data_IF_801128663968
#
_entry.id   IF_801128663968
#
_cell.length_a   1.000
_cell.length_b   1.000
_cell.length_c   1.000
_cell.angle_alpha   90.00
_cell.angle_beta   90.00
_cell.angle_gamma   90.00
#
_symmetry.space_group_name_H-M   'P 1'
#
loop_
_entity.id
_entity.type
_entity.pdbx_description
1 polymer ?
#
# COMPACT_ATOMS: atom_id res chain seq x y z
N UNK A 1 1.73 59.38 -67.25
CA UNK A 1 1.19 59.51 -65.82
C UNK A 1 0.24 58.06 -65.40
N UNK A 2 0.23 56.98 -64.65
CA UNK A 2 -0.03 55.51 -64.34
C UNK A 2 0.69 54.60 -65.57
N UNK A 3 1.29 53.25 -65.25
CA UNK A 3 1.13 52.60 -64.35
C UNK A 3 2.06 51.65 -64.21
N UNK A 4 2.84 51.12 -63.09
CA UNK A 4 3.05 49.35 -63.29
C UNK A 4 3.19 48.33 -63.79
N UNK A 5 3.95 47.45 -64.11
CA UNK A 5 3.79 46.14 -64.05
C UNK A 5 5.58 45.18 -64.34
N UNK A 6 5.64 44.71 -63.39
CA UNK A 6 6.83 43.25 -63.27
C UNK A 6 7.70 42.72 -64.30
N UNK A 7 9.28 42.63 -64.06
CA UNK A 7 9.10 40.88 -64.18
C UNK A 7 11.25 41.33 -63.91
N UNK A 8 11.58 40.35 -62.66
CA UNK A 8 12.05 39.80 -62.27
C UNK A 8 13.87 39.15 -62.62
N UNK A 9 14.11 39.07 -61.53
CA UNK A 9 15.71 38.98 -61.22
C UNK A 9 15.86 37.26 -60.89
N UNK A 10 16.49 36.52 -61.49
CA UNK A 10 16.94 35.50 -61.50
C UNK A 10 17.94 35.33 -60.27
N UNK A 11 18.00 34.37 -59.82
CA UNK A 11 18.94 33.47 -58.49
C UNK A 11 18.51 32.07 -58.36
N UNK A 12 20.02 31.11 -59.09
CA UNK A 12 19.94 29.59 -58.54
C UNK A 12 19.87 29.79 -57.34
N UNK A 13 19.56 28.49 -56.95
CA UNK A 13 21.19 27.67 -56.21
C UNK A 13 20.52 26.49 -55.71
N UNK A 14 21.17 25.14 -56.06
CA UNK A 14 20.98 23.62 -55.14
C UNK A 14 19.81 23.10 -55.02
N UNK A 15 19.85 21.91 -55.51
CA UNK A 15 19.43 20.59 -55.27
C UNK A 15 20.06 20.16 -54.00
N UNK A 16 19.06 19.47 -53.18
CA UNK A 16 19.45 19.02 -52.04
C UNK A 16 18.66 17.69 -51.89
N UNK A 17 18.95 16.40 -52.10
CA UNK A 17 18.65 15.07 -52.57
C UNK A 17 17.71 14.55 -51.02
N UNK A 18 16.40 14.63 -51.25
CA UNK A 18 15.59 13.80 -50.16
C UNK A 18 15.42 12.41 -50.26
N UNK A 19 15.90 11.85 -49.59
CA UNK A 19 15.61 10.79 -49.35
C UNK A 19 14.34 10.13 -48.11
N UNK A 20 13.38 9.73 -49.15
CA UNK A 20 12.35 9.51 -48.63
C UNK A 20 12.02 8.41 -47.79
N UNK A 21 12.02 7.95 -46.64
CA UNK A 21 11.86 7.23 -45.97
C UNK A 21 10.34 6.47 -45.35
N UNK A 22 10.17 5.57 -45.96
CA UNK A 22 8.23 5.60 -45.79
C UNK A 22 8.03 4.86 -44.66
N UNK A 23 7.90 5.34 -43.43
CA UNK A 23 7.44 4.08 -42.49
C UNK A 23 5.78 3.78 -42.23
N UNK A 24 5.61 2.78 -42.57
CA UNK A 24 4.34 2.23 -42.45
C UNK A 24 3.98 2.09 -40.57
N UNK A 25 3.02 3.24 -40.53
CA UNK A 25 2.42 3.25 -39.46
C UNK A 25 1.49 2.29 -39.20
N UNK A 26 1.08 1.09 -38.53
CA UNK A 26 0.12 0.52 -37.74
C UNK A 26 -0.09 0.82 -36.81
N UNK A 27 -1.31 1.68 -36.86
CA UNK A 27 -2.19 1.82 -36.05
C UNK A 27 -2.75 0.72 -34.78
N UNK A 28 -2.04 0.24 -33.90
CA UNK A 28 -2.67 -0.89 -32.92
C UNK A 28 -3.11 0.23 -31.73
N UNK A 29 -4.12 0.57 -31.30
CA UNK A 29 -5.00 1.25 -30.27
C UNK A 29 -4.87 0.21 -29.22
N UNK A 30 -3.24 0.10 -28.56
CA UNK A 30 -3.65 0.03 -27.07
C UNK A 30 -3.65 1.39 -26.37
N UNK A 31 -4.69 1.54 -25.34
CA UNK A 31 -4.74 2.48 -23.83
C UNK A 31 -3.90 1.98 -23.49
N UNK A 32 -3.00 2.36 -22.78
CA UNK A 32 -1.66 2.09 -22.00
C UNK A 32 -2.40 3.26 -20.93
N UNK A 33 -2.81 2.29 -20.12
CA UNK A 33 -3.56 2.66 -18.45
C UNK A 33 -1.70 2.87 -17.97
N UNK A 34 -0.67 3.82 -17.73
CA UNK A 34 -0.16 4.48 -16.89
C UNK A 34 -0.36 3.81 -15.64
N UNK A 35 -0.23 2.63 -14.83
CA UNK A 35 -0.19 2.53 -13.93
C UNK A 35 1.37 3.35 -13.06
N UNK A 36 1.16 4.50 -12.40
CA UNK A 36 2.00 4.74 -11.89
C UNK A 36 2.64 4.08 -11.09
N UNK A 37 4.06 4.18 -11.97
CA UNK A 37 5.25 3.45 -11.25
C UNK A 37 5.66 4.06 -9.61
N UNK A 38 5.20 2.93 -8.79
CA UNK A 38 5.52 3.75 -7.63
C UNK A 38 7.11 4.56 -7.39
N UNK A 39 7.01 5.45 -7.12
CA UNK A 39 8.04 5.91 -6.92
C UNK A 39 8.47 6.01 -5.61
N UNK A 40 8.56 5.02 -4.99
CA UNK A 40 9.14 4.29 -4.07
C UNK A 40 11.05 4.45 -3.84
N UNK A 41 11.49 5.79 -3.51
CA UNK A 41 12.90 5.59 -3.34
C UNK A 41 13.30 4.31 -2.04
N UNK A 42 14.61 3.92 -2.65
CA UNK A 42 14.95 2.50 -1.98
C UNK A 42 14.48 2.63 -0.14
N UNK A 43 13.36 2.15 -0.21
CA UNK A 43 13.19 2.22 1.72
C UNK A 43 14.44 0.95 2.16
N UNK A 44 14.99 1.75 2.93
CA UNK A 44 16.11 0.94 3.60
C UNK A 44 15.11 0.06 4.81
N UNK A 45 14.83 -1.25 4.08
CA UNK A 45 14.02 -2.46 4.72
C UNK A 45 14.91 -3.47 5.61
N UNK A 46 15.31 -2.43 6.58
CA UNK A 46 16.40 -3.86 7.88
C UNK A 46 15.06 -4.19 8.12
N UNK A 47 13.86 -4.73 7.69
CA UNK A 47 13.26 -5.95 8.51
C UNK A 47 12.99 -6.26 7.69
N UNK A 48 12.70 -8.19 8.02
CA UNK A 48 13.12 -8.97 7.05
C UNK A 48 11.06 -9.81 6.93
N UNK A 49 10.54 -8.59 7.80
CA UNK A 49 9.21 -9.27 7.52
C UNK A 49 8.56 -8.26 6.30
N UNK A 50 9.17 -6.87 6.66
CA UNK A 50 8.73 -5.68 5.67
C UNK A 50 8.74 -6.30 4.53
N UNK A 51 10.06 -6.63 3.87
CA UNK A 51 10.25 -7.65 2.52
C UNK A 51 8.92 -8.62 2.46
N UNK A 52 9.15 -9.43 3.36
CA UNK A 52 7.71 -10.90 2.83
C UNK A 52 6.63 -9.93 3.33
N UNK A 53 6.47 -8.92 3.88
CA UNK A 53 4.77 -8.15 3.64
C UNK A 53 4.71 -7.59 2.41
N UNK A 54 5.97 -7.34 1.34
CA UNK A 54 5.74 -6.48 0.74
C UNK A 54 5.72 -7.44 -0.81
N UNK A 55 5.84 -8.77 -0.17
CA UNK A 55 5.85 -9.70 -1.75
C UNK A 55 4.66 -9.94 -1.66
N UNK A 56 3.56 -10.10 -0.68
CA UNK A 56 2.40 -11.10 0.17
C UNK A 56 2.02 -10.21 -0.85
N UNK A 57 1.96 -8.89 -0.02
CA UNK A 57 1.13 -7.46 -0.95
C UNK A 57 1.00 -7.73 -2.44
N UNK A 58 2.06 -7.66 -3.24
CA UNK A 58 2.28 -7.91 -4.38
C UNK A 58 1.66 -8.93 -5.30
N UNK A 59 1.38 -10.23 -4.52
CA UNK A 59 0.80 -11.24 -4.93
C UNK A 59 -0.19 -11.41 -4.88
N UNK A 60 -0.99 -10.60 -3.64
CA UNK A 60 -2.73 -10.59 -3.33
C UNK A 60 -3.02 -9.26 -4.51
N UNK A 61 -2.27 -8.09 -4.55
CA UNK A 61 -2.59 -6.90 -5.48
C UNK A 61 -2.57 -7.65 -7.46
N UNK A 62 -1.51 -8.68 -7.59
CA UNK A 62 -1.72 -9.78 -8.83
C UNK A 62 -3.05 -10.70 -8.95
N UNK A 63 -3.40 -11.33 -7.88
CA UNK A 63 -4.71 -12.08 -7.55
C UNK A 63 -5.83 -11.67 -7.98
N UNK A 64 -5.79 -9.70 -7.41
CA UNK A 64 -7.08 -9.69 -7.16
C UNK A 64 -7.42 -9.18 -8.83
N UNK A 65 -6.06 -8.58 -9.75
CA UNK A 65 -6.61 -7.84 -11.11
C UNK A 65 -6.91 -9.58 -11.65
N UNK A 66 -6.30 -10.45 -11.53
CA UNK A 66 -6.01 -11.93 -12.68
C UNK A 66 -7.45 -12.55 -12.00
N UNK A 67 -7.83 -12.77 -11.01
CA UNK A 67 -8.55 -14.23 -10.61
C UNK A 67 -8.48 -15.22 -10.84
N UNK A 68 -6.81 -15.44 -10.94
CA UNK A 68 -7.16 -16.59 -11.38
C UNK A 68 -6.24 -17.48 -10.22
N UNK A 69 -6.20 -18.83 -10.26
CA UNK A 69 -6.09 -20.31 -9.48
C UNK A 69 -4.97 -19.86 -9.36
N UNK A 70 -3.93 -19.66 -9.96
CA UNK A 70 -2.10 -19.90 -9.61
C UNK A 70 -1.76 -18.55 -9.01
N UNK A 71 -1.89 -17.54 -9.11
CA UNK A 71 -2.02 -15.92 -8.05
C UNK A 71 -2.39 -15.93 -6.99
N UNK A 72 -3.90 -17.21 -7.14
CA UNK A 72 -4.41 -16.51 -5.53
C UNK A 72 -3.48 -17.75 -4.91
N UNK A 73 -2.75 -19.18 -5.64
CA UNK A 73 -2.01 -20.05 -4.87
C UNK A 73 -1.18 -19.42 -4.47
N UNK A 74 -0.18 -18.31 -5.17
CA UNK A 74 0.72 -17.81 -4.86
C UNK A 74 0.85 -17.14 -3.77
N UNK A 75 -0.17 -15.99 -4.12
CA UNK A 75 -0.47 -15.34 -2.59
C UNK A 75 -0.98 -15.60 -1.58
N UNK A 76 -1.93 -17.04 -1.69
CA UNK A 76 -1.94 -17.72 0.00
C UNK A 76 -0.75 -18.32 0.52
N UNK A 77 0.28 -18.80 -0.55
CA UNK A 77 1.37 -18.83 0.15
C UNK A 77 2.57 -17.91 0.97
N UNK A 78 2.58 -16.83 -0.04
CA UNK A 78 3.28 -16.01 0.99
C UNK A 78 2.75 -15.15 2.12
N UNK A 79 1.29 -15.07 1.83
CA UNK A 79 0.82 -14.61 3.59
C UNK A 79 0.76 -15.48 4.38
N UNK A 80 1.14 -17.01 4.36
CA UNK A 80 0.82 -18.25 5.54
C UNK A 80 1.91 -18.20 5.58
N UNK A 81 3.04 -17.54 4.83
CA UNK A 81 4.84 -18.00 5.07
C UNK A 81 4.78 -16.62 5.78
N UNK A 82 4.69 -15.66 5.54
CA UNK A 82 4.64 -14.58 6.06
C UNK A 82 3.76 -14.52 7.68
N UNK A 83 3.08 -15.63 7.61
CA UNK A 83 1.99 -15.48 9.18
C UNK A 83 2.93 -16.07 9.88
N UNK A 84 3.73 -17.32 8.87
CA UNK A 84 4.60 -18.00 10.14
C UNK A 84 6.00 -17.45 10.92
N UNK A 85 6.08 -16.61 9.95
CA UNK A 85 7.30 -15.98 10.42
C UNK A 85 7.16 -14.36 11.49
N UNK A 86 5.23 -14.13 11.20
CA UNK A 86 5.12 -13.40 12.20
C UNK A 86 4.95 -13.95 13.91
N UNK A 87 4.00 -15.19 13.50
CA UNK A 87 4.11 -16.08 14.81
C UNK A 87 5.19 -15.94 15.62
N UNK A 88 6.26 -16.88 14.87
CA UNK A 88 7.58 -16.96 15.80
C UNK A 88 8.19 -15.47 16.35
N UNK A 89 8.41 -14.48 15.49
CA UNK A 89 8.34 -13.40 16.37
C UNK A 89 7.69 -12.54 17.39
N UNK A 90 6.05 -13.01 17.78
CA UNK A 90 5.34 -12.91 18.73
C UNK A 90 5.11 -13.63 20.07
N UNK A 91 5.79 -14.99 19.10
CA UNK A 91 5.66 -16.00 20.53
C UNK A 91 4.20 -17.28 20.23
N UNK A 92 3.43 -16.29 19.20
CA UNK A 92 2.36 -16.67 19.06
C UNK A 92 1.74 -18.87 18.21
N UNK A 93 1.05 -18.89 18.51
CA UNK A 93 1.11 -19.92 17.49
C UNK A 93 0.32 -20.14 16.35
N UNK A 94 1.60 -20.48 15.31
CA UNK A 94 1.46 -20.47 13.71
C UNK A 94 0.06 -20.83 13.11
N UNK A 95 -0.38 -21.81 13.34
CA UNK A 95 -1.63 -22.09 13.07
C UNK A 95 -2.79 -21.16 13.26
N UNK A 96 -2.99 -20.43 14.12
CA UNK A 96 -3.93 -19.60 14.72
C UNK A 96 -3.74 -18.13 13.86
N UNK A 97 -2.56 -17.60 13.83
CA UNK A 97 -2.09 -16.98 12.96
C UNK A 97 -2.09 -16.53 11.40
N UNK A 98 -2.32 -17.99 10.82
CA UNK A 98 -2.43 -18.65 9.79
C UNK A 98 -4.15 -18.25 9.39
N UNK A 99 -5.12 -19.38 10.48
CA UNK A 99 -6.32 -19.33 10.77
C UNK A 99 -6.79 -17.45 10.33
N UNK A 100 -6.63 -16.62 11.49
CA UNK A 100 -6.75 -15.54 11.32
C UNK A 100 -6.48 -14.67 10.00
N UNK A 101 -5.55 -14.57 9.57
CA UNK A 101 -5.41 -13.63 8.62
C UNK A 101 -5.97 -14.71 7.02
N UNK A 102 -6.42 -15.74 7.14
CA UNK A 102 -6.88 -16.44 6.27
C UNK A 102 -8.64 -16.17 6.52
N UNK A 103 -9.06 -15.46 7.45
CA UNK A 103 -10.28 -15.49 7.63
C UNK A 103 -10.86 -14.21 7.49
N UNK A 104 -9.83 -13.48 7.37
CA UNK A 104 -10.30 -12.36 6.48
C UNK A 104 -10.70 -11.59 5.87
N UNK A 105 -11.15 -10.99 5.46
CA UNK A 105 -11.48 -10.39 3.78
C UNK A 105 -10.24 -9.63 3.20
N UNK A 106 -10.49 -9.72 1.59
CA UNK A 106 -9.37 -9.27 0.83
C UNK A 106 -9.28 -7.65 1.31
N UNK A 107 -10.17 -7.07 1.74
CA UNK A 107 -9.59 -5.26 1.84
C UNK A 107 -8.80 -5.37 2.54
N UNK A 108 -9.60 -6.16 4.17
CA UNK A 108 -8.92 -6.10 5.86
C UNK A 108 -7.58 -6.53 5.47
N UNK A 109 -7.28 -8.15 4.40
CA UNK A 109 -5.53 -8.66 4.39
C UNK A 109 -5.11 -7.74 3.74
N UNK A 110 -5.58 -6.87 2.48
CA UNK A 110 -4.70 -6.10 2.23
C UNK A 110 -4.22 -4.67 2.70
N UNK A 111 -4.74 -4.25 3.42
CA UNK A 111 -4.83 -3.58 4.39
C UNK A 111 -3.30 -3.59 5.61
N UNK A 112 -3.78 -4.65 6.35
CA UNK A 112 -2.82 -4.79 7.03
C UNK A 112 -1.30 -5.54 6.55
N UNK A 113 -1.31 -6.07 5.04
CA UNK A 113 0.02 -6.37 4.57
C UNK A 113 0.54 -4.73 4.07
N UNK A 114 0.12 -4.43 3.97
CA UNK A 114 0.39 -2.45 3.53
C UNK A 114 0.84 -2.14 5.31
N UNK A 115 0.37 -2.12 5.66
CA UNK A 115 0.99 -1.74 7.37
C UNK A 115 2.09 -2.58 7.61
N UNK A 116 2.31 -3.97 7.41
CA UNK A 116 3.56 -4.75 7.55
C UNK A 116 4.40 -4.90 6.54
N UNK A 117 4.44 -4.09 5.52
CA UNK A 117 5.40 -3.62 4.45
C UNK A 117 6.22 -2.28 5.37
N UNK A 118 5.73 -1.41 6.18
CA UNK A 118 6.35 -0.04 6.42
C UNK A 118 7.00 -0.61 8.05
N UNK A 119 7.12 -1.80 8.38
CA UNK A 119 8.03 -2.23 9.41
C UNK A 119 9.18 -1.71 9.69
N UNK A 120 10.26 -1.15 10.46
CA UNK A 120 11.57 -0.12 9.80
C UNK A 120 11.29 0.96 9.96
N UNK A 121 10.10 1.64 9.51
CA UNK A 121 10.01 2.88 8.85
C UNK A 121 10.27 3.94 10.18
N UNK A 122 10.81 4.86 10.31
CA UNK A 122 10.73 5.91 11.29
C UNK A 122 9.56 6.09 11.73
N UNK A 123 9.14 6.61 13.19
CA UNK A 123 8.43 7.26 13.62
C UNK A 123 8.31 9.07 13.05
N UNK A 124 7.23 9.51 12.64
CA UNK A 124 7.49 11.38 12.26
C UNK A 124 5.99 11.40 12.56
N UNK A 125 5.68 12.47 13.83
CA UNK A 125 4.57 13.34 13.97
C UNK A 125 4.15 13.74 12.26
N UNK A 126 2.78 13.80 12.34
CA UNK A 126 1.99 14.48 11.15
C UNK A 126 2.36 13.52 10.07
N UNK A 127 2.71 12.19 10.13
CA UNK A 127 3.89 11.77 8.49
C UNK A 127 2.88 10.91 8.13
N UNK A 128 2.18 10.70 6.59
CA UNK A 128 1.91 9.23 6.29
C UNK A 128 2.60 8.45 4.97
N UNK A 129 3.82 8.92 4.85
CA UNK A 129 4.60 8.12 3.79
C UNK A 129 5.17 6.84 4.04
N UNK A 130 5.45 6.46 2.96
CA UNK A 130 5.48 4.92 2.92
C UNK A 130 7.05 5.20 2.25
N UNK A 131 8.32 4.23 3.48
CA UNK A 131 9.32 3.99 3.61
C UNK A 131 10.00 5.84 4.29
N UNK A 132 9.14 6.91 4.72
CA UNK A 132 9.73 8.05 4.66
C UNK A 132 9.66 8.21 6.46
N UNK A 133 8.35 7.91 6.70
CA UNK A 133 8.01 7.94 8.15
C UNK A 133 6.28 8.13 8.28
N UNK A 134 6.32 7.77 9.47
CA UNK A 134 5.03 7.43 10.14
C UNK A 134 4.01 8.47 11.38
N UNK A 135 2.92 8.94 11.91
CA UNK A 135 2.53 8.42 12.89
C UNK A 135 1.57 7.60 13.27
N UNK A 136 1.30 7.49 14.13
CA UNK A 136 -0.01 6.02 14.85
C UNK A 136 -1.35 6.10 13.38
N UNK A 137 -1.75 7.00 13.70
CA UNK A 137 -2.94 7.18 12.35
C UNK A 137 -2.42 7.27 11.13
N UNK A 138 -1.21 7.89 10.78
CA UNK A 138 -0.82 8.39 9.79
C UNK A 138 -0.31 6.50 9.19
N UNK A 139 -0.11 5.67 9.71
CA UNK A 139 0.32 4.46 9.28
C UNK A 139 -1.38 3.85 8.99
N UNK A 140 -2.02 3.97 9.95
CA UNK A 140 -3.56 3.31 9.74
C UNK A 140 -4.24 3.82 8.30
N UNK A 141 -3.70 5.44 8.24
CA UNK A 141 -4.62 5.53 7.30
C UNK A 141 -3.81 5.82 5.72
N UNK A 142 -2.62 5.28 5.89
CA UNK A 142 -1.57 4.91 4.50
C UNK A 142 -2.65 3.64 4.09
N UNK A 143 -2.59 2.99 5.62
CA UNK A 143 -2.53 1.08 5.03
C UNK A 143 -3.80 0.89 4.38
N UNK A 144 -5.29 1.71 4.88
CA UNK A 144 -6.58 1.66 4.63
C UNK A 144 -6.64 2.12 2.81
N UNK A 145 -5.82 3.69 2.64
CA UNK A 145 -6.05 4.31 1.19
C UNK A 145 -5.10 3.00 0.62
N UNK A 146 -4.03 2.51 0.90
CA UNK A 146 -3.62 1.02 -0.18
C UNK A 146 -4.51 -0.01 -0.22
N UNK A 147 -5.78 -0.34 0.66
CA UNK A 147 -7.21 -0.83 0.76
C UNK A 147 -7.85 -0.21 -0.28
N UNK A 148 -8.27 0.74 -0.50
CA UNK A 148 -9.25 1.81 -0.93
C UNK A 148 -9.99 2.19 -0.43
N UNK A 149 -9.56 1.96 0.85
CA UNK A 149 -10.95 3.06 2.25
C UNK A 149 -10.09 4.42 2.63
N UNK A 150 -10.27 5.70 2.60
CA UNK A 150 -9.82 6.63 2.69
C UNK A 150 -10.31 6.97 4.24
N UNK A 151 -9.30 7.26 5.37
CA UNK A 151 -9.54 7.34 6.69
C UNK A 151 -8.82 8.61 7.15
N UNK A 152 -9.88 8.96 7.93
CA UNK A 152 -8.53 10.61 8.60
C UNK A 152 -7.17 10.14 8.98
N UNK A 153 -6.68 11.59 9.07
CA UNK A 153 -5.14 11.21 9.70
C UNK A 153 -5.24 11.88 11.29
N UNK A 154 -6.66 11.46 11.98
CA UNK A 154 -6.84 11.83 13.22
C UNK A 154 -7.12 10.51 14.18
N UNK A 155 -6.47 9.91 15.13
CA UNK A 155 -6.65 8.32 15.82
C UNK A 155 -8.02 8.68 16.16
N UNK A 156 -8.50 9.79 17.10
CA UNK A 156 -10.07 9.82 17.55
C UNK A 156 -10.71 9.50 16.16
N UNK A 157 -10.89 10.55 15.63
CA UNK A 157 -11.68 10.62 14.37
C UNK A 157 -11.89 9.52 13.73
N UNK A 158 -10.80 8.33 13.29
CA UNK A 158 -10.73 7.07 12.76
C UNK A 158 -11.68 6.45 13.56
N UNK A 159 -11.31 5.89 14.66
CA UNK A 159 -12.11 5.18 15.63
C UNK A 159 -13.88 5.43 16.09
N UNK A 160 -13.94 6.86 15.63
CA UNK A 160 -15.13 7.19 16.26
C UNK A 160 -16.04 7.29 14.83
N UNK A 161 -15.45 7.11 13.56
CA UNK A 161 -16.33 6.80 12.45
C UNK A 161 -16.18 4.94 11.96
N UNK A 162 -15.20 4.72 12.39
CA UNK A 162 -15.20 3.45 12.51
C UNK A 162 -16.83 2.31 13.18
N UNK A 163 -17.08 1.55 12.55
CA UNK A 163 -18.21 0.57 13.24
C UNK A 163 -17.39 -0.08 14.21
N UNK A 164 -18.58 -0.05 15.38
CA UNK A 164 -18.13 -0.65 16.51
C UNK A 164 -18.12 -1.92 16.56
N UNK A 165 -16.73 -2.76 17.18
CA UNK A 165 -16.86 -4.01 16.82
C UNK A 165 -16.21 -4.79 18.19
N UNK A 166 -16.43 -5.55 18.50
CA UNK A 166 -15.42 -6.84 19.70
C UNK A 166 -14.51 -6.94 19.35
N UNK A 167 -13.84 -7.40 20.50
CA UNK A 167 -12.66 -8.50 19.80
C UNK A 167 -12.37 -10.03 19.00
N UNK A 168 -13.67 -10.59 19.59
CA UNK A 168 -13.99 -11.70 19.42
C UNK A 168 -14.68 -11.68 17.80
N UNK A 169 -15.16 -10.29 17.34
CA UNK A 169 -15.57 -10.66 15.66
C UNK A 169 -14.56 -9.43 15.18
N UNK A 170 -13.43 -8.83 15.69
CA UNK A 170 -12.27 -8.37 14.72
C UNK A 170 -11.56 -9.00 13.92
N UNK A 171 -11.16 -8.48 12.74
CA UNK A 171 -10.91 -9.08 11.82
C UNK A 171 -9.19 -8.82 11.52
N UNK A 172 -8.39 -9.40 11.48
CA UNK A 172 -6.89 -8.73 10.95
C UNK A 172 -6.60 -7.84 9.70
N UNK A 173 -6.35 -6.96 10.37
CA UNK A 173 -6.55 -5.41 9.85
C UNK A 173 -7.18 -4.11 10.39
N UNK A 174 -8.30 -4.59 11.40
CA UNK A 174 -9.34 -3.81 11.98
C UNK A 174 -8.60 -3.09 12.94
N UNK A 175 -9.09 -1.49 13.10
CA UNK A 175 -8.35 -0.59 13.88
C UNK A 175 -8.24 -0.79 15.60
N UNK A 176 -7.26 -0.51 16.42
CA UNK A 176 -7.55 -0.71 17.68
C UNK A 176 -6.89 0.85 18.30
N UNK A 177 -7.44 0.46 19.16
CA UNK A 177 -7.35 2.35 19.66
C UNK A 177 -7.36 2.66 21.39
N UNK A 178 -6.77 2.96 22.00
CA UNK A 178 -6.81 3.33 23.42
C UNK A 178 -6.77 5.20 23.01
N UNK A 179 -7.21 6.32 24.16
CA UNK A 179 -7.29 7.39 24.30
C UNK A 179 -5.33 7.89 23.95
N UNK A 180 -5.31 8.48 22.61
CA UNK A 180 -4.13 8.86 22.36
C UNK A 180 -3.52 8.12 21.36
N UNK A 181 -3.69 7.24 20.66
CA UNK A 181 -2.87 6.00 20.68
C UNK A 181 -4.43 5.02 19.56
N UNK A 182 -3.73 4.87 18.30
CA UNK A 182 -4.18 3.69 17.15
C UNK A 182 -3.13 2.57 16.22
N UNK A 183 -3.58 1.66 15.79
CA UNK A 183 -2.82 0.36 15.72
C UNK A 183 -3.80 -0.51 14.89
N UNK A 184 -3.54 -0.96 14.35
CA UNK A 184 -4.32 -2.36 13.17
C UNK A 184 -4.33 -3.62 14.11
N UNK A 185 -5.50 -4.47 14.24
CA UNK A 185 -5.19 -5.35 15.29
C UNK A 185 -4.11 -6.32 13.97
N UNK A 186 -3.85 -7.48 14.52
CA UNK A 186 -3.18 -8.62 13.50
C UNK A 186 -4.45 -9.80 13.61
N UNK A 187 -5.21 -9.98 14.28
CA UNK A 187 -6.68 -10.59 13.93
C UNK A 187 -6.42 -12.12 15.12
N UNK A 188 -5.53 -12.12 15.64
CA UNK A 188 -5.22 -12.86 17.04
C UNK A 188 -4.26 -12.23 18.20
N UNK A 189 -5.04 -12.72 19.48
CA UNK A 189 -4.78 -12.69 21.15
C UNK A 189 -4.73 -10.65 20.99
N UNK A 190 -3.42 -10.36 21.50
CA UNK A 190 -3.29 -9.12 21.55
C UNK A 190 -2.81 -8.37 20.27
N UNK A 191 -2.48 -8.84 19.59
CA UNK A 191 -1.25 -8.77 18.27
C UNK A 191 -1.53 -8.03 17.38
N UNK A 192 -1.20 -6.03 17.38
CA UNK A 192 -0.93 -5.27 17.01
C UNK A 192 0.40 -4.91 16.07
N UNK A 193 0.08 -4.42 15.02
CA UNK A 193 0.78 -3.31 14.08
C UNK A 193 0.99 -1.71 14.42
N UNK A 194 1.54 -0.89 14.59
CA UNK A 194 1.87 0.56 15.05
C UNK A 194 2.94 1.37 14.53
N UNK A 195 3.07 2.49 14.60
CA UNK A 195 3.72 3.43 14.97
C UNK A 195 3.89 3.70 16.24
N UNK A 196 4.65 3.69 17.15
CA UNK A 196 4.38 4.19 18.78
C UNK A 196 4.59 5.28 18.95
N UNK A 197 5.93 6.02 18.53
CA UNK A 197 6.16 7.42 18.79
C UNK A 197 7.81 7.88 18.72
N UNK A 198 8.43 8.73 18.99
CA UNK A 198 9.36 9.65 18.77
C UNK A 198 10.50 9.03 18.73
N UNK A 199 11.16 8.89 18.06
CA UNK A 199 12.87 7.52 18.12
C UNK A 199 12.37 6.01 17.66
N UNK A 200 11.37 5.57 17.80
CA UNK A 200 11.10 4.12 17.23
C UNK A 200 10.40 4.45 15.96
N UNK A 201 10.33 3.10 15.80
CA UNK A 201 10.40 2.80 14.10
C UNK A 201 8.59 1.85 14.05
N UNK A 202 7.93 1.96 12.98
CA UNK A 202 6.69 0.79 12.71
C UNK A 202 7.34 -0.75 13.54
N UNK A 203 6.52 -0.80 13.79
CA UNK A 203 7.22 -2.33 14.66
C UNK A 203 5.38 -3.30 15.02
N UNK A 204 5.73 -4.60 14.93
CA UNK A 204 4.50 -5.21 15.86
C UNK A 204 4.78 -5.61 17.06
N UNK A 205 3.80 -5.99 17.98
CA UNK A 205 3.93 -6.09 19.36
C UNK A 205 2.83 -6.75 19.85
N UNK A 206 2.26 -6.54 21.16
CA UNK A 206 1.43 -7.48 21.72
C UNK A 206 0.84 -5.96 22.75
N UNK A 207 -0.97 -6.31 22.76
CA UNK A 207 -1.43 -5.39 23.97
C UNK A 207 -1.25 -5.48 24.94
N UNK A 208 -0.29 -5.16 25.77
CA UNK A 208 -0.25 -5.26 27.57
C UNK A 208 -1.47 -4.65 28.22
N UNK A 209 -1.58 -5.13 29.27
CA UNK A 209 -2.75 -4.33 30.07
C UNK A 209 -3.49 -3.08 29.52
N UNK A 210 -4.05 -2.46 29.06
CA UNK A 210 -4.74 -1.47 28.65
C UNK A 210 -6.07 -1.06 28.80
N UNK A 211 -6.57 -0.43 29.69
CA UNK A 211 -7.99 0.05 29.83
C UNK A 211 -8.60 0.86 28.48
N UNK A 212 -10.01 0.91 28.28
CA UNK A 212 -10.74 1.74 27.41
C UNK A 212 -10.00 1.10 26.02
N UNK A 213 -9.57 0.03 25.61
CA UNK A 213 -9.75 -0.43 24.34
C UNK A 213 -10.86 -0.39 23.47
N UNK A 214 -10.82 -0.33 22.21
CA UNK A 214 -11.54 -0.09 21.09
C UNK A 214 -11.52 -0.60 20.13
N UNK A 215 -12.07 -1.13 19.63
CA UNK A 215 -12.07 -2.54 18.03
C UNK A 215 -12.97 -1.63 17.02
N UNK A 216 -12.19 -1.18 15.60
CA UNK A 216 -12.99 -0.79 14.92
C UNK A 216 -13.30 -1.39 13.45
N UNK A 217 -13.64 -1.02 12.65
CA UNK A 217 -13.72 -1.93 11.33
C UNK A 217 -14.24 -0.33 10.66
N UNK A 218 -13.15 0.15 9.63
CA UNK A 218 -12.98 1.39 9.14
C UNK A 218 -13.79 1.44 7.46
N UNK A 219 -14.16 -0.13 7.25
CA UNK A 219 -14.85 0.10 5.83
C UNK A 219 -16.03 0.52 5.30
N UNK A 220 -17.13 1.82 6.47
CA UNK A 220 -18.21 2.41 6.20
C UNK A 220 -17.94 3.57 6.58
#
# INVERSE_FOLDING_TARGET
>A
MQTIIASSHRSGLRKKFAVVALALTTCLGGVAVAVPAADAAPVIRNDVMAVLAASALTDMQTYLVTGDRETRQRFVASRNGLAVAMSMRLGIDPVRMQVAWASADDTHQKALLAALSQLGVRYRRNMSRAGEGFDCSGLTSYAWAVAGVSIAHQSRTQIRAAVAITAATAQAGDLVYYPGHVMMYLGVDSAIVHAPNSGRTVEVGQLTKRKNVRFGDPTH
#
